data_IF_616678432506
#
_entry.id   IF_616678432506
#
_cell.length_a   1.000
_cell.length_b   1.000
_cell.length_c   1.000
_cell.angle_alpha   90.00
_cell.angle_beta   90.00
_cell.angle_gamma   90.00
#
_symmetry.space_group_name_H-M   'P 1'
#
loop_
_entity.id
_entity.type
_entity.pdbx_description
1 polymer ?
#
# COMPACT_ATOMS: atom_id res chain seq x y z
N UNK A 1 9.74 1.02 7.72
CA UNK A 1 8.68 1.77 8.37
C UNK A 1 7.76 2.60 7.56
N UNK A 2 6.17 2.48 7.60
CA UNK A 2 5.30 3.34 7.21
C UNK A 2 4.71 4.20 7.83
N UNK A 3 4.16 5.08 7.36
CA UNK A 3 3.43 6.32 8.34
C UNK A 3 1.85 6.20 7.70
N UNK A 4 1.19 5.98 8.26
CA UNK A 4 -0.50 5.62 8.15
C UNK A 4 -1.05 6.78 8.77
N UNK A 5 -2.02 7.35 7.62
CA UNK A 5 -2.25 8.97 8.35
C UNK A 5 -4.09 8.94 7.86
N UNK A 6 -4.83 9.01 8.31
CA UNK A 6 -6.54 9.05 8.32
C UNK A 6 -6.69 10.55 7.74
N UNK A 7 -6.86 9.91 6.19
CA UNK A 7 -7.46 11.33 5.16
C UNK A 7 -9.08 11.63 6.06
N UNK A 8 -10.05 10.18 6.23
CA UNK A 8 -11.49 10.38 6.20
C UNK A 8 -11.77 9.21 7.25
N UNK A 9 -13.01 9.40 7.37
CA UNK A 9 -13.48 7.74 8.47
C UNK A 9 -13.23 6.53 7.47
N UNK A 10 -12.57 5.98 8.16
CA UNK A 10 -11.85 4.61 7.45
C UNK A 10 -11.30 4.46 6.41
N UNK A 11 -10.97 6.08 5.75
CA UNK A 11 -9.91 6.20 4.58
C UNK A 11 -8.80 6.45 4.93
N UNK A 12 -7.35 5.77 4.52
CA UNK A 12 -6.24 6.15 4.79
C UNK A 12 -5.11 6.48 3.93
N UNK A 13 -3.67 6.96 3.71
CA UNK A 13 -2.89 7.09 2.86
C UNK A 13 -1.59 6.76 3.50
N UNK A 14 -1.13 5.58 2.94
CA UNK A 14 0.21 5.22 3.59
C UNK A 14 1.39 5.80 2.61
N UNK A 15 2.19 6.33 3.64
CA UNK A 15 3.29 6.82 2.71
C UNK A 15 5.05 6.07 3.66
N UNK A 16 5.61 5.82 2.86
CA UNK A 16 6.96 5.42 3.03
C UNK A 16 7.63 6.55 3.78
N UNK A 17 8.37 6.42 5.11
CA UNK A 17 8.64 7.45 5.66
C UNK A 17 10.32 8.26 5.11
N UNK A 18 11.36 6.65 5.02
CA UNK A 18 12.46 7.23 4.42
C UNK A 18 12.27 7.56 3.12
N UNK A 19 11.44 6.98 2.04
CA UNK A 19 11.70 7.40 0.58
C UNK A 19 10.79 8.81 0.23
N UNK A 20 9.88 9.22 1.08
CA UNK A 20 8.94 10.44 1.48
C UNK A 20 7.56 10.13 0.10
N UNK A 21 7.56 8.91 -0.18
CA UNK A 21 6.54 8.39 -1.42
C UNK A 21 5.65 7.68 -0.59
N UNK A 22 4.23 8.05 -1.48
CA UNK A 22 2.85 7.38 -1.13
C UNK A 22 2.69 6.13 -1.69
N UNK A 23 1.81 5.29 -1.39
CA UNK A 23 1.93 4.02 -1.65
C UNK A 23 0.39 4.36 -2.58
N UNK A 24 0.34 4.03 -3.78
CA UNK A 24 -0.96 4.32 -4.71
C UNK A 24 -1.11 3.26 -5.76
N UNK A 25 -2.40 2.99 -6.19
CA UNK A 25 -2.83 1.97 -7.12
C UNK A 25 -3.79 2.72 -8.53
N UNK A 26 -2.59 2.50 -9.74
CA UNK A 26 -3.45 2.89 -10.38
C UNK A 26 -4.95 2.20 -11.04
N UNK A 27 -5.47 2.56 -12.53
CA UNK A 27 -6.59 2.28 -13.31
C UNK A 27 -6.32 0.60 -13.96
N UNK A 28 -4.83 -0.09 -13.82
CA UNK A 28 -4.58 -1.27 -14.12
C UNK A 28 -4.75 -2.21 -12.89
N UNK A 29 -4.62 -1.86 -11.87
CA UNK A 29 -4.65 -2.34 -10.27
C UNK A 29 -3.21 -2.91 -10.33
N UNK A 30 -2.04 -1.99 -10.55
CA UNK A 30 -0.89 -1.83 -10.27
C UNK A 30 -0.12 -0.84 -8.87
N UNK A 31 -0.17 -1.83 -7.95
CA UNK A 31 0.70 -0.91 -7.04
C UNK A 31 1.92 -0.43 -7.44
N UNK A 32 2.21 0.91 -6.93
CA UNK A 32 3.11 1.96 -6.83
C UNK A 32 3.20 2.73 -5.90
N UNK A 33 4.85 3.50 -6.01
CA UNK A 33 5.29 4.89 -5.25
C UNK A 33 5.45 5.82 -5.83
N UNK A 34 4.04 6.84 -5.61
CA UNK A 34 3.89 8.28 -5.87
C UNK A 34 4.46 9.05 -5.28
N UNK A 35 4.96 10.36 -6.02
CA UNK A 35 5.79 11.32 -5.34
C UNK A 35 5.18 12.05 -4.60
N UNK A 36 4.13 12.34 -5.06
CA UNK A 36 2.89 13.07 -4.49
C UNK A 36 1.73 12.35 -4.07
N UNK A 37 1.21 13.40 -3.03
CA UNK A 37 0.05 12.53 -2.56
C UNK A 37 -1.07 13.04 -3.87
N UNK A 38 -2.12 11.63 -3.94
CA UNK A 38 -3.12 11.92 -5.21
C UNK A 38 -4.68 10.78 -5.01
N UNK A 39 -5.78 10.96 -5.38
CA UNK A 39 -6.49 10.11 -5.30
C UNK A 39 -6.24 8.74 -5.37
N UNK A 40 -5.51 8.23 -6.19
CA UNK A 40 -4.74 6.89 -6.20
C UNK A 40 -4.13 5.94 -5.18
N UNK A 41 -3.34 7.25 -3.75
CA UNK A 41 -2.86 6.96 -2.87
C UNK A 41 -4.44 6.86 -1.48
N UNK A 42 -5.34 6.96 -1.73
CA UNK A 42 -6.44 6.63 -0.85
C UNK A 42 -6.75 5.18 -0.39
N UNK A 43 -6.89 4.82 0.51
CA UNK A 43 -7.41 2.88 0.46
C UNK A 43 -8.47 3.64 1.76
N UNK A 44 -9.49 2.36 1.22
CA UNK A 44 -10.65 1.86 2.74
C UNK A 44 -10.04 1.18 3.26
N UNK A 45 -9.25 1.38 4.51
CA UNK A 45 -9.03 0.48 5.79
C UNK A 45 -10.25 -0.19 6.18
N UNK A 46 -10.22 -1.19 6.33
CA UNK A 46 -11.38 -2.00 7.43
C UNK A 46 -10.33 -2.82 7.98
N UNK A 47 -10.62 -3.36 9.60
CA UNK A 47 -10.46 -4.42 10.33
C UNK A 47 -11.14 -5.58 10.23
N UNK A 48 -10.03 -6.62 10.12
CA UNK A 48 -10.88 -7.90 9.97
C UNK A 48 -10.80 -8.51 11.32
N UNK A 49 -11.52 -9.28 11.78
CA UNK A 49 -12.00 -10.54 13.11
C UNK A 49 -11.07 -10.40 13.93
N UNK A 50 -9.56 -10.70 13.18
CA UNK A 50 -8.84 -11.47 13.41
C UNK A 50 -7.19 -10.20 14.01
N UNK A 51 -7.54 -9.08 14.08
CA UNK A 51 -6.75 -7.85 14.02
C UNK A 51 -6.15 -7.47 12.68
N UNK A 52 -6.25 -8.24 11.13
CA UNK A 52 -5.58 -7.96 10.32
C UNK A 52 -6.23 -6.70 9.74
N UNK A 53 -5.86 -5.72 9.50
CA UNK A 53 -5.85 -4.92 8.14
C UNK A 53 -6.45 -5.07 6.96
N UNK A 54 -7.57 -4.61 6.07
CA UNK A 54 -7.17 -4.87 4.68
C UNK A 54 -7.59 -2.95 3.84
N UNK A 55 -6.56 -3.26 2.72
CA UNK A 55 -6.90 -1.98 2.41
C UNK A 55 -7.18 -1.68 0.85
N UNK A 56 -8.34 -1.46 0.97
CA UNK A 56 -9.19 -1.61 -0.99
C UNK A 56 -8.34 0.02 -1.92
N UNK A 57 -8.23 0.11 -2.95
CA UNK A 57 -8.85 1.35 -3.32
C UNK A 57 -9.71 2.37 -3.26
N UNK A 58 -10.11 3.23 -2.98
CA UNK A 58 -11.08 4.16 -2.44
C UNK A 58 -11.77 4.49 -4.48
N UNK A 59 -10.75 4.50 -5.11
CA UNK A 59 -10.89 5.14 -6.34
C UNK A 59 -11.38 3.51 -7.31
N UNK A 60 -10.73 2.34 -7.61
CA UNK A 60 -11.05 1.49 -8.33
C UNK A 60 -11.35 0.43 -7.46
N UNK A 61 -12.80 0.30 -8.80
CA UNK A 61 -13.28 -1.43 -8.21
C UNK A 61 -14.35 -1.62 -9.42
N UNK A 62 -14.55 -2.90 -9.34
CA UNK A 62 -15.24 -3.63 -10.68
C UNK A 62 -16.52 -3.54 -10.08
N UNK A 63 -17.56 -2.71 -11.10
CA UNK A 63 -18.87 -2.51 -10.78
C UNK A 63 -19.59 -4.01 -12.07
N UNK A 64 -20.57 -4.98 -12.10
CA UNK A 64 -21.02 -5.27 -13.14
C UNK A 64 -21.91 -4.53 -13.79
N UNK A 65 -22.00 -4.80 -15.25
CA UNK A 65 -22.54 -4.12 -16.38
C UNK A 65 -23.63 -4.47 -16.12
N UNK A 66 -24.78 -4.23 -16.29
CA UNK A 66 -26.62 -4.90 -16.08
C UNK A 66 -26.78 -5.24 -17.50
N UNK A 67 -25.73 -5.79 -18.23
CA UNK A 67 -26.60 -6.52 -20.08
C UNK A 67 -26.63 -8.03 -19.46
N UNK A 68 -25.73 -8.67 -18.40
CA UNK A 68 -25.88 -10.23 -18.03
C UNK A 68 -26.93 -10.74 -17.61
N UNK A 69 -28.25 -11.03 -17.87
CA UNK A 69 -29.20 -11.58 -17.93
C UNK A 69 -29.27 -12.78 -17.25
N UNK A 70 -27.90 -13.66 -16.61
CA UNK A 70 -28.32 -15.04 -16.29
C UNK A 70 -27.22 -15.09 -15.16
N UNK A 71 -26.39 -14.62 -14.59
CA UNK A 71 -25.83 -14.76 -13.54
C UNK A 71 -26.07 -13.75 -11.95
N UNK A 72 -26.28 -14.43 -11.33
CA UNK A 72 -26.50 -13.60 -10.10
C UNK A 72 -25.42 -12.58 -9.91
N UNK A 73 -25.71 -10.97 -10.28
CA UNK A 73 -25.05 -9.94 -10.19
C UNK A 73 -23.78 -9.87 -9.00
N UNK A 74 -22.47 -10.02 -9.20
CA UNK A 74 -22.02 -10.32 -8.72
C UNK A 74 -21.57 -8.76 -7.80
N UNK A 75 -21.68 -9.25 -6.92
CA UNK A 75 -21.49 -7.73 -5.72
C UNK A 75 -20.90 -6.84 -6.31
N UNK A 76 -20.85 -5.64 -6.04
CA UNK A 76 -19.48 -4.94 -6.29
C UNK A 76 -18.11 -5.32 -5.77
N UNK A 77 -16.58 -5.48 -6.87
CA UNK A 77 -16.01 -6.09 -6.56
C UNK A 77 -14.65 -5.27 -6.19
N UNK A 78 -13.95 -4.47 -5.05
CA UNK A 78 -13.30 -3.66 -4.84
C UNK A 78 -11.92 -4.19 -4.96
N UNK A 79 -11.17 -3.72 -5.14
CA UNK A 79 -9.75 -3.87 -5.55
C UNK A 79 -8.58 -3.72 -4.32
N UNK A 80 -7.77 -4.82 -3.84
CA UNK A 80 -7.33 -4.75 -2.66
C UNK A 80 -5.56 -4.55 -3.10
N UNK A 81 -4.98 -3.76 -1.84
CA UNK A 81 -3.39 -3.84 -1.88
C UNK A 81 -2.98 -5.28 -0.93
N UNK A 82 -2.31 -5.85 -2.31
CA UNK A 82 -1.25 -7.11 -1.78
C UNK A 82 -0.17 -7.91 -2.48
N UNK A 83 0.27 -8.36 -1.52
CA UNK A 83 1.51 -8.88 -1.32
C UNK A 83 0.94 -10.40 -2.15
N UNK A 84 2.59 -11.22 -2.99
CA UNK A 84 2.13 -12.63 -2.93
C UNK A 84 3.21 -13.39 -1.54
N UNK A 85 3.64 -14.81 -1.79
CA UNK A 85 3.89 -15.13 -0.49
C UNK A 85 5.55 -14.75 -1.25
N UNK A 86 6.15 -14.77 -2.10
CA UNK A 86 7.81 -13.51 -2.75
C UNK A 86 7.86 -12.38 -2.39
N UNK A 87 6.86 -11.83 -1.66
CA UNK A 87 6.67 -10.54 -1.30
C UNK A 87 6.25 -9.58 -2.41
N UNK A 88 6.18 -9.96 -3.64
CA UNK A 88 6.16 -9.15 -5.23
C UNK A 88 4.41 -9.00 -4.46
N UNK A 89 4.46 -7.54 -5.66
CA UNK A 89 2.89 -6.86 -5.02
C UNK A 89 1.42 -7.49 -6.63
N UNK A 90 0.75 -7.44 -5.79
CA UNK A 90 -0.15 -8.33 -7.28
C UNK A 90 -1.15 -7.20 -7.51
N UNK A 91 -1.71 -7.49 -8.60
CA UNK A 91 -2.85 -6.66 -9.20
C UNK A 91 -4.16 -6.25 -8.11
N UNK A 92 -4.57 -4.89 -7.95
CA UNK A 92 -5.79 -5.36 -6.99
C UNK A 92 -7.08 -5.78 -7.31
N UNK A 93 -7.53 -5.74 -8.34
CA UNK A 93 -8.61 -6.83 -8.99
C UNK A 93 -8.17 -8.31 -9.17
N UNK A 94 -7.20 -8.71 -9.04
CA UNK A 94 -7.16 -9.85 -8.74
C UNK A 94 -6.91 -10.94 -6.95
N UNK A 95 -7.34 -9.96 -6.34
CA UNK A 95 -7.55 -10.06 -4.80
C UNK A 95 -8.40 -9.68 -4.59
N UNK A 96 -9.30 -10.82 -3.64
CA UNK A 96 -10.10 -10.55 -2.47
C UNK A 96 -9.65 -10.20 -1.06
N UNK A 97 -11.30 -10.00 -0.40
CA UNK A 97 -10.90 -9.47 1.24
C UNK A 97 -10.29 -10.80 2.10
N UNK A 98 -10.79 -11.88 1.63
CA UNK A 98 -10.75 -12.94 2.39
C UNK A 98 -9.01 -13.45 2.06
N UNK A 99 -8.69 -13.37 1.13
CA UNK A 99 -7.52 -14.05 0.50
C UNK A 99 -6.08 -13.28 1.54
N UNK A 100 -5.52 -14.46 2.29
CA UNK A 100 -4.19 -14.05 3.27
C UNK A 100 -3.13 -13.05 2.18
N UNK A 101 -3.59 -13.22 0.73
CA UNK A 101 -2.31 -12.17 0.04
C UNK A 101 -2.82 -10.69 0.51
N UNK A 102 -3.72 -10.37 0.97
CA UNK A 102 -4.28 -9.00 1.25
C UNK A 102 -5.00 -8.57 2.66
N UNK A 103 -4.21 -9.70 3.67
CA UNK A 103 -4.37 -9.64 4.87
C UNK A 103 -2.83 -8.90 5.86
N UNK A 104 -3.02 -7.64 6.17
CA UNK A 104 -2.14 -7.17 6.70
C UNK A 104 -1.92 -6.82 8.44
N UNK A 105 -0.85 -7.37 9.01
CA UNK A 105 -0.94 -7.33 10.43
C UNK A 105 0.25 -5.86 10.35
N UNK A 106 -0.66 -4.77 11.37
CA UNK A 106 0.15 -3.63 11.48
C UNK A 106 0.73 -3.79 12.87
N UNK A 107 2.05 -3.66 12.37
CA UNK A 107 3.08 -3.95 14.01
C UNK A 107 3.55 -2.32 14.40
N UNK A 108 3.58 -2.45 15.47
CA UNK A 108 4.17 -1.67 16.46
C UNK A 108 6.30 -1.59 16.02
N UNK A 109 6.32 -0.36 16.22
CA UNK A 109 7.44 -0.45 15.81
C UNK A 109 8.28 -0.83 17.13
N UNK A 110 9.45 -1.24 16.76
CA UNK A 110 10.48 -1.81 18.18
C UNK A 110 11.41 -0.68 18.21
N UNK A 111 12.37 -0.81 18.96
CA UNK A 111 13.46 0.23 20.11
C UNK A 111 14.25 0.46 18.50
N UNK A 112 14.59 -0.17 17.76
CA UNK A 112 15.63 -0.31 16.76
C UNK A 112 14.97 0.41 15.49
N UNK A 113 13.89 0.45 15.24
CA UNK A 113 12.82 1.08 14.31
C UNK A 113 12.91 2.65 14.87
N UNK A 114 12.26 2.88 16.28
CA UNK A 114 12.01 4.14 16.93
C UNK A 114 13.56 5.14 16.54
N UNK A 115 14.35 4.38 16.66
CA UNK A 115 15.82 5.14 17.15
C UNK A 115 15.64 5.57 15.14
N UNK A 116 15.91 4.56 14.60
CA UNK A 116 16.02 5.19 12.42
C UNK A 116 14.53 6.21 12.42
N UNK A 117 13.53 6.34 12.93
CA UNK A 117 12.66 7.30 12.55
C UNK A 117 13.44 8.39 13.57
N UNK A 118 13.54 8.78 14.66
CA UNK A 118 14.24 9.43 15.63
C UNK A 118 15.19 10.18 14.84
N UNK A 119 16.30 9.59 14.33
CA UNK A 119 17.48 9.72 13.81
C UNK A 119 17.22 10.93 12.33
N UNK A 120 16.07 10.09 11.56
CA UNK A 120 15.40 10.37 10.14
C UNK A 120 15.15 12.34 10.53
N UNK A 121 14.38 12.25 11.50
CA UNK A 121 14.07 13.69 12.02
C UNK A 121 15.25 14.33 12.30
N UNK A 122 16.12 14.17 12.94
CA UNK A 122 17.17 14.52 13.56
C UNK A 122 18.19 14.86 13.54
N UNK A 123 18.63 14.60 12.46
CA UNK A 123 20.64 14.11 11.68
C UNK A 123 20.17 14.38 9.99
N UNK A 124 20.68 15.69 9.57
CA UNK A 124 20.29 15.67 8.36
C UNK A 124 21.09 14.64 7.37
N UNK A 125 22.31 14.71 7.91
CA UNK A 125 23.32 13.51 7.05
C UNK A 125 22.93 12.30 6.86
N UNK A 126 22.31 11.80 7.75
CA UNK A 126 21.41 10.27 8.08
C UNK A 126 20.17 10.96 6.94
N UNK A 127 19.61 11.44 6.90
CA UNK A 127 18.19 11.87 5.80
C UNK A 127 18.84 11.47 4.91
N UNK A 128 19.73 13.07 4.68
CA UNK A 128 20.49 12.65 3.13
C UNK A 128 20.98 11.43 2.47
N UNK A 129 21.33 10.21 3.69
CA UNK A 129 22.35 9.14 2.71
C UNK A 129 20.89 8.23 2.13
N UNK A 130 19.56 8.51 3.04
CA UNK A 130 18.67 7.57 2.38
C UNK A 130 18.34 8.15 1.39
N UNK A 131 18.31 9.51 1.28
CA UNK A 131 17.26 10.09 -0.05
C UNK A 131 18.36 9.95 -1.18
N UNK A 132 19.53 9.34 -0.83
CA UNK A 132 20.73 9.21 -2.30
C UNK A 132 20.33 8.44 -2.91
N UNK A 133 20.31 8.89 -4.50
CA UNK A 133 19.72 7.28 -5.27
C UNK A 133 21.06 6.39 -5.34
N UNK A 134 20.82 4.93 -5.37
CA UNK A 134 21.79 3.78 -5.35
C UNK A 134 22.83 4.42 -6.81
N UNK A 135 24.20 4.09 -6.09
CA UNK A 135 24.82 4.36 -7.77
C UNK A 135 24.75 3.54 -8.63
N UNK A 136 24.85 3.62 -10.07
CA UNK A 136 24.65 2.77 -11.01
C UNK A 136 25.06 1.73 -10.94
N UNK A 137 26.03 1.27 -10.06
CA UNK A 137 26.99 -0.33 -9.63
C UNK A 137 25.90 -0.98 -8.55
N UNK A 138 25.34 -0.16 -7.92
CA UNK A 138 23.88 -1.39 -6.82
C UNK A 138 23.32 -1.96 -7.57
N UNK A 139 22.60 -1.27 -8.85
CA UNK A 139 21.68 -1.79 -9.37
C UNK A 139 22.07 -2.73 -10.35
N UNK A 140 23.14 -3.24 -10.42
CA UNK A 140 23.36 -4.38 -12.03
C UNK A 140 23.54 -5.44 -10.54
N UNK A 141 23.84 -5.06 -9.52
CA UNK A 141 23.59 -6.44 -8.07
C UNK A 141 22.17 -6.72 -7.31
N UNK A 142 21.22 -6.60 -8.02
CA UNK A 142 20.13 -6.69 -7.30
C UNK A 142 18.83 -7.24 -8.74
N UNK A 143 19.42 -7.48 -9.93
CA UNK A 143 18.60 -7.94 -10.64
C UNK A 143 18.49 -9.25 -10.72
#
# INVERSE_FOLDING_TARGET
>A
ILEITAVDVGIVAIKGLFSGRYLAMNKRGRLYASESYNTECEFVERIHELGYNTYASRLYRTVPNGASTKRKASAERLWYVSINGKGRPRRGFKTRRTQKSSLFLPRVLDSKDHEMVRLFHTNVRYRESLLKPPSKNQRRRRG
#
